data_IF_817026086292
#
_entry.id   IF_817026086292
#
_cell.length_a   1.000
_cell.length_b   1.000
_cell.length_c   1.000
_cell.angle_alpha   90.00
_cell.angle_beta   90.00
_cell.angle_gamma   90.00
#
_symmetry.space_group_name_H-M   'P 1'
#
loop_
_entity.id
_entity.type
_entity.pdbx_description
1 polymer ?
#
# COMPACT_ATOMS: atom_id res chain seq x y z
N UNK A 1 -4.96 -13.34 -12.46
CA UNK A 1 -5.19 -12.47 -11.03
C UNK A 1 -4.23 -11.41 -10.84
N UNK A 2 -4.28 -10.48 -10.42
CA UNK A 2 -3.63 -9.61 -9.69
C UNK A 2 -2.54 -9.82 -8.50
N UNK A 3 -3.13 -10.52 -7.92
CA UNK A 3 -3.07 -10.87 -5.74
C UNK A 3 -2.52 -9.92 -5.23
N UNK A 4 -3.25 -8.81 -5.27
CA UNK A 4 -3.29 -7.87 -4.65
C UNK A 4 -5.11 -8.17 -3.68
N UNK A 5 -5.12 -7.85 -2.16
CA UNK A 5 -5.92 -8.07 -1.72
C UNK A 5 -6.77 -7.06 -1.79
N UNK A 6 -8.44 -7.04 -2.19
CA UNK A 6 -9.30 -5.86 -2.22
C UNK A 6 -9.90 -6.00 -0.98
N UNK A 7 -10.22 -4.55 -0.40
CA UNK A 7 -11.07 -4.50 0.82
C UNK A 7 -12.55 -3.76 0.15
N UNK A 8 -13.42 -4.51 -0.01
CA UNK A 8 -14.65 -4.27 -0.04
C UNK A 8 -15.54 -3.36 0.64
N UNK A 9 -15.86 -1.85 0.77
CA UNK A 9 -16.24 -1.21 1.78
C UNK A 9 -17.52 -1.22 2.22
N UNK A 10 -18.48 -1.33 1.01
CA UNK A 10 -20.00 -1.49 0.91
C UNK A 10 -19.92 -2.90 1.94
N UNK A 11 -19.45 -3.83 2.08
CA UNK A 11 -19.90 -5.12 2.53
C UNK A 11 -19.26 -5.37 3.93
N UNK A 12 -18.21 -4.21 5.03
CA UNK A 12 -17.89 -4.21 5.91
C UNK A 12 -18.44 -4.21 6.95
N UNK A 13 -19.42 -5.26 7.50
CA UNK A 13 -19.96 -5.14 8.73
C UNK A 13 -19.59 -4.58 10.08
N UNK A 14 -18.47 -4.44 10.14
CA UNK A 14 -17.49 -4.02 11.06
C UNK A 14 -17.08 -4.70 12.36
N UNK A 15 -17.30 -6.24 12.44
CA UNK A 15 -17.02 -7.06 13.20
C UNK A 15 -15.48 -6.94 13.65
N UNK A 16 -14.22 -6.24 13.07
CA UNK A 16 -13.21 -6.31 13.10
C UNK A 16 -11.92 -7.40 13.28
N UNK A 17 -12.68 -8.65 13.36
CA UNK A 17 -11.95 -9.89 13.02
C UNK A 17 -10.34 -9.79 12.20
N UNK A 18 -10.71 -9.29 11.02
CA UNK A 18 -9.95 -9.28 9.93
C UNK A 18 -8.52 -8.04 10.14
N UNK A 19 -9.12 -7.21 11.30
CA UNK A 19 -7.83 -6.45 11.60
C UNK A 19 -6.94 -7.13 12.59
N UNK A 20 -7.43 -8.15 13.49
CA UNK A 20 -7.02 -9.03 14.66
C UNK A 20 -6.12 -9.82 14.10
N UNK A 21 -6.60 -10.60 12.62
CA UNK A 21 -6.34 -12.05 12.02
C UNK A 21 -4.99 -11.44 11.26
N UNK A 22 -5.08 -9.89 10.91
CA UNK A 22 -3.99 -9.31 10.20
C UNK A 22 -2.23 -8.98 11.08
N UNK A 23 -1.05 -9.86 10.99
CA UNK A 23 0.02 -9.66 11.53
C UNK A 23 0.78 -8.71 11.40
N UNK A 24 0.59 -8.03 10.59
CA UNK A 24 1.02 -6.60 10.53
C UNK A 24 0.22 -5.23 11.04
N UNK A 25 -0.96 -5.55 11.84
CA UNK A 25 -1.91 -4.59 11.97
C UNK A 25 -1.94 -3.82 10.95
N UNK A 26 -2.32 -3.63 9.64
CA UNK A 26 -2.26 -2.78 8.80
C UNK A 26 -4.04 -2.25 8.35
N UNK A 27 -4.82 -2.86 8.84
CA UNK A 27 -6.06 -2.80 8.84
C UNK A 27 -6.35 -1.84 9.87
N UNK A 28 -7.41 -0.38 9.46
CA UNK A 28 -7.69 0.85 10.22
C UNK A 28 -9.02 0.58 10.25
N UNK A 29 -9.88 0.68 11.35
CA UNK A 29 -11.09 0.51 11.22
C UNK A 29 -12.09 2.61 11.64
N UNK A 30 -12.85 2.24 10.66
CA UNK A 30 -13.29 4.11 11.36
C UNK A 30 -14.12 3.90 12.11
N UNK A 31 -14.28 4.34 13.33
CA UNK A 31 -14.71 4.75 14.78
C UNK A 31 -16.15 5.89 14.72
N UNK A 32 -15.61 6.21 13.81
CA UNK A 32 -16.74 7.75 14.08
C UNK A 32 -17.37 8.14 12.55
N UNK A 33 -17.73 8.81 12.35
CA UNK A 33 -18.02 9.58 11.02
C UNK A 33 -17.33 10.72 10.54
N UNK A 34 -15.90 10.43 10.61
CA UNK A 34 -14.70 11.42 10.14
C UNK A 34 -15.50 12.15 8.93
N UNK A 35 -16.02 11.69 7.86
CA UNK A 35 -16.41 12.51 6.68
C UNK A 35 -17.91 13.09 6.77
N UNK A 36 -18.51 13.04 7.72
CA UNK A 36 -19.94 13.69 7.73
C UNK A 36 -19.96 15.06 8.66
N UNK A 37 -18.81 14.33 10.11
CA UNK A 37 -19.09 15.45 11.46
C UNK A 37 -17.59 16.04 11.59
N UNK A 38 -17.63 17.24 11.98
CA UNK A 38 -16.41 18.22 12.64
C UNK A 38 -15.70 16.95 13.78
N UNK A 39 -14.58 17.50 14.22
CA UNK A 39 -13.92 16.88 15.18
C UNK A 39 -14.49 16.98 16.81
N UNK A 40 -15.00 17.75 16.75
CA UNK A 40 -15.89 18.26 18.09
C UNK A 40 -17.27 17.13 18.40
N UNK A 41 -17.57 16.90 17.35
CA UNK A 41 -19.45 16.19 17.06
C UNK A 41 -19.23 14.96 16.88
N UNK A 42 -17.69 13.94 17.04
CA UNK A 42 -17.40 12.64 16.53
C UNK A 42 -18.41 11.97 17.62
N UNK A 43 -18.97 12.00 18.79
CA UNK A 43 -19.58 10.98 19.73
C UNK A 43 -20.66 11.01 19.18
N UNK A 44 -21.90 11.94 18.27
CA UNK A 44 -22.50 12.03 18.10
C UNK A 44 -23.23 10.71 17.18
N UNK A 45 -24.29 10.22 17.87
CA UNK A 45 -24.58 9.35 16.82
C UNK A 45 -24.97 9.04 15.35
N UNK A 46 -25.65 8.43 14.29
CA UNK A 46 -26.28 8.69 13.10
C UNK A 46 -26.78 9.17 12.86
N UNK A 47 -28.02 9.52 14.12
CA UNK A 47 -29.65 10.08 13.99
C UNK A 47 -29.16 10.98 14.39
N UNK A 48 -28.23 12.01 15.18
CA UNK A 48 -28.25 13.19 15.41
C UNK A 48 -28.17 14.30 14.19
N UNK A 49 -28.94 14.91 14.15
CA UNK A 49 -28.79 15.89 13.02
C UNK A 49 -27.30 16.45 12.24
N UNK A 50 -27.09 16.48 10.67
CA UNK A 50 -25.94 16.33 10.20
C UNK A 50 -25.77 18.03 9.94
N UNK A 51 -25.88 18.98 11.61
CA UNK A 51 -25.26 20.10 11.81
C UNK A 51 -23.88 20.47 11.38
N UNK A 52 -23.16 20.30 10.29
CA UNK A 52 -22.39 20.02 10.23
C UNK A 52 -21.63 19.27 9.22
N UNK A 53 -21.93 19.49 7.67
CA UNK A 53 -21.33 18.86 6.56
C UNK A 53 -19.97 19.22 6.85
N UNK A 54 -19.02 18.47 6.66
CA UNK A 54 -17.62 18.09 6.31
C UNK A 54 -18.14 19.72 5.12
N UNK A 55 -17.18 20.74 5.55
CA UNK A 55 -16.76 22.07 4.92
C UNK A 55 -17.22 21.89 3.10
N UNK A 56 -17.81 23.03 2.54
CA UNK A 56 -17.75 22.28 1.01
C UNK A 56 -16.51 21.86 0.61
N UNK A 57 -15.75 22.92 0.93
CA UNK A 57 -14.02 22.64 0.45
C UNK A 57 -13.04 21.03 0.50
N UNK A 58 -13.98 20.41 2.29
CA UNK A 58 -12.99 19.56 2.64
C UNK A 58 -13.87 18.14 1.42
N UNK A 59 -14.69 18.51 1.13
CA UNK A 59 -15.90 17.67 -0.08
C UNK A 59 -15.00 17.24 -1.10
N UNK A 60 -14.69 18.76 -1.81
CA UNK A 60 -13.94 19.12 -3.04
C UNK A 60 -12.54 18.56 -2.89
N UNK A 61 -11.90 18.67 -2.04
CA UNK A 61 -10.82 17.78 -1.77
C UNK A 61 -10.71 16.19 -1.79
N UNK A 62 -11.21 15.58 -1.87
CA UNK A 62 -11.55 14.13 -1.96
C UNK A 62 -11.62 13.47 -3.44
N UNK A 63 -10.96 12.60 -3.36
CA UNK A 63 -10.77 11.94 -4.76
C UNK A 63 -11.88 11.20 -5.31
N UNK A 64 -12.64 11.65 -6.45
CA UNK A 64 -14.05 11.17 -6.77
C UNK A 64 -13.99 9.16 -7.02
N UNK A 65 -12.70 8.74 -7.61
CA UNK A 65 -12.85 7.49 -8.07
C UNK A 65 -12.21 6.72 -6.61
N UNK A 66 -12.00 7.32 -5.46
CA UNK A 66 -12.11 6.40 -3.70
C UNK A 66 -13.05 6.53 -3.23
N UNK A 67 -13.99 5.64 -2.97
CA UNK A 67 -14.80 5.64 -1.72
C UNK A 67 -14.44 6.41 -0.43
N UNK A 68 -15.39 7.33 -0.17
CA UNK A 68 -15.33 7.82 1.07
C UNK A 68 -16.21 7.06 2.26
N UNK A 69 -15.50 6.74 3.34
CA UNK A 69 -15.90 5.75 3.97
C UNK A 69 -16.91 6.29 4.85
N UNK A 70 -17.93 5.47 5.63
CA UNK A 70 -18.65 5.49 6.68
C UNK A 70 -18.08 4.85 7.89
N UNK A 71 -18.47 5.43 9.06
CA UNK A 71 -18.34 4.96 10.12
C UNK A 71 -18.91 3.29 10.35
N UNK A 72 -17.68 2.41 10.87
CA UNK A 72 -18.23 0.90 11.10
C UNK A 72 -17.53 0.09 10.14
N UNK A 73 -16.86 0.91 9.14
CA UNK A 73 -15.98 0.05 7.89
C UNK A 73 -14.37 -0.20 8.45
N UNK A 74 -13.96 -1.07 7.86
CA UNK A 74 -12.40 -1.26 7.60
C UNK A 74 -12.28 -0.66 6.55
N UNK A 75 -10.72 -0.15 6.48
CA UNK A 75 -10.19 0.23 5.67
C UNK A 75 -8.18 -0.42 5.57
N UNK A 76 -7.91 -0.45 4.62
CA UNK A 76 -6.19 -1.11 4.08
C UNK A 76 -5.72 -0.31 3.26
N UNK A 77 -4.55 -0.23 3.07
CA UNK A 77 -3.66 -0.05 2.18
C UNK A 77 -4.18 -1.15 0.76
N UNK A 78 -4.44 -0.35 -0.61
CA UNK A 78 -5.42 -1.54 -2.07
C UNK A 78 -4.17 -0.63 -2.97
N UNK A 79 -2.97 -0.82 -2.42
CA UNK A 79 -2.02 -0.17 -4.04
C UNK A 79 -2.52 0.68 -4.21
N UNK A 80 -3.71 1.41 -4.22
CA UNK A 80 -3.98 2.76 -5.27
C UNK A 80 -4.90 2.10 -6.34
N UNK A 81 -5.75 1.08 -5.97
CA UNK A 81 -6.55 0.63 -6.91
C UNK A 81 -7.26 1.31 -7.90
N UNK A 82 -7.31 2.08 -7.52
CA UNK A 82 -8.24 3.48 -8.21
C UNK A 82 -7.04 4.04 -9.41
N UNK A 83 -5.82 3.65 -9.36
CA UNK A 83 -4.85 4.42 -10.69
C UNK A 83 -4.93 3.25 -11.50
N UNK A 84 -4.42 1.77 -10.35
CA UNK A 84 -4.29 0.45 -11.40
C UNK A 84 -5.57 0.09 -12.37
N UNK A 85 -6.85 0.21 -11.93
CA UNK A 85 -8.10 0.21 -12.49
C UNK A 85 -7.95 1.07 -13.78
N UNK A 86 -7.83 2.37 -13.66
CA UNK A 86 -7.75 3.10 -14.78
C UNK A 86 -6.97 2.97 -15.80
N UNK A 87 -5.54 2.77 -15.02
CA UNK A 87 -4.94 2.33 -16.21
C UNK A 87 -4.84 0.84 -16.77
N UNK A 88 -5.79 -0.21 -16.16
CA UNK A 88 -6.26 -1.22 -16.91
C UNK A 88 -7.41 -0.99 -17.65
N UNK A 89 -7.95 -0.55 -17.49
CA UNK A 89 -9.17 0.48 -18.11
C UNK A 89 -8.84 0.91 -19.57
N UNK A 90 -7.41 1.93 -19.15
CA UNK A 90 -6.76 2.52 -20.34
C UNK A 90 -6.27 1.71 -21.59
N UNK A 91 -5.38 0.86 -20.74
CA UNK A 91 -4.43 -0.41 -21.39
C UNK A 91 -5.57 -0.96 -22.23
N UNK A 92 -6.46 -1.93 -22.03
CA UNK A 92 -7.76 -2.38 -22.61
C UNK A 92 -8.39 -1.22 -23.85
N UNK A 93 -8.58 -0.67 -24.10
CA UNK A 93 -9.47 0.61 -24.40
C UNK A 93 -8.28 0.83 -25.66
N UNK A 94 -6.83 0.99 -25.33
CA UNK A 94 -6.05 1.22 -26.09
C UNK A 94 -5.79 -0.21 -27.40
N UNK A 95 -5.82 -1.15 -26.53
CA UNK A 95 -5.80 -2.76 -27.16
C UNK A 95 -6.86 -3.04 -28.36
N UNK A 96 -7.98 -2.24 -28.31
CA UNK A 96 -9.01 -2.71 -28.90
C UNK A 96 -8.94 -4.26 -29.25
N UNK A 97 -8.99 -4.84 -30.45
CA UNK A 97 -8.85 -6.08 -30.89
C UNK A 97 -7.46 -6.80 -31.07
N UNK A 98 -6.54 -6.23 -30.21
CA UNK A 98 -5.40 -6.67 -29.82
C UNK A 98 -4.94 -7.60 -28.94
N UNK A 99 -4.14 -8.34 -28.40
CA UNK A 99 -4.10 -9.26 -27.34
C UNK A 99 -3.00 -8.51 -26.81
N UNK A 100 -3.30 -6.99 -26.95
CA UNK A 100 -1.91 -5.93 -25.99
C UNK A 100 -2.56 -5.31 -24.98
N UNK A 101 -3.53 -6.47 -23.99
CA UNK A 101 -4.46 -5.93 -23.18
C UNK A 101 -3.70 -5.37 -21.43
N UNK A 102 -2.07 -5.68 -21.85
CA UNK A 102 -1.30 -5.57 -20.67
C UNK A 102 -0.75 -4.41 -20.62
N UNK A 103 -1.04 -3.45 -19.38
CA UNK A 103 -0.38 -2.22 -18.89
C UNK A 103 1.04 -2.22 -19.32
N UNK A 104 1.52 -0.99 -20.06
CA UNK A 104 2.89 -0.57 -20.24
C UNK A 104 3.83 -0.63 -18.89
N UNK A 105 4.39 -1.49 -19.16
CA UNK A 105 6.02 -1.19 -17.65
C UNK A 105 6.12 0.12 -17.15
N UNK A 106 6.29 0.18 -16.12
CA UNK A 106 6.78 1.50 -15.47
C UNK A 106 5.66 3.07 -16.13
N UNK A 107 4.46 2.44 -16.37
CA UNK A 107 3.62 3.23 -16.42
C UNK A 107 2.42 3.39 -15.54
N UNK A 108 2.40 2.72 -14.15
CA UNK A 108 1.45 3.25 -13.42
C UNK A 108 2.15 3.34 -12.11
N UNK A 109 2.14 4.13 -11.28
CA UNK A 109 2.41 4.48 -10.14
C UNK A 109 1.82 4.59 -9.19
N UNK A 110 1.58 4.72 -7.66
CA UNK A 110 1.04 4.59 -6.49
C UNK A 110 1.34 6.48 -6.18
N UNK A 111 0.43 6.54 -5.18
CA UNK A 111 0.33 7.42 -4.28
C UNK A 111 1.51 7.90 -3.43
N UNK A 112 1.77 6.69 -2.51
CA UNK A 112 3.09 7.00 -1.70
C UNK A 112 4.08 6.61 -2.45
N UNK A 113 4.48 6.19 -3.96
CA UNK A 113 5.58 6.17 -4.87
C UNK A 113 5.86 7.92 -5.38
N UNK A 114 4.31 8.56 -5.30
CA UNK A 114 4.77 9.69 -6.32
C UNK A 114 5.30 10.80 -5.45
N UNK A 115 4.87 10.89 -3.99
CA UNK A 115 4.90 11.65 -2.63
C UNK A 115 6.38 11.11 -2.13
N UNK A 116 7.25 9.89 -2.43
CA UNK A 116 8.26 9.64 -1.85
C UNK A 116 9.47 10.54 -2.76
N UNK A 117 9.83 11.30 -2.50
CA UNK A 117 11.25 12.59 -2.97
C UNK A 117 12.63 11.37 -3.13
N UNK A 118 12.57 10.37 -1.90
CA UNK A 118 13.72 9.36 -1.82
C UNK A 118 13.91 8.46 -3.00
N UNK A 119 12.91 8.31 -3.90
CA UNK A 119 12.11 7.61 -4.91
C UNK A 119 12.48 5.61 -3.77
N UNK A 120 12.33 5.76 -2.40
CA UNK A 120 11.99 4.35 -1.67
C UNK A 120 11.26 3.14 -2.23
N UNK A 121 9.99 3.76 -2.38
CA UNK A 121 8.86 3.21 -2.68
C UNK A 121 8.60 2.79 -4.31
N UNK A 122 8.93 1.35 -5.02
CA UNK A 122 8.78 1.14 -6.42
C UNK A 122 8.11 0.21 -6.32
N UNK A 123 6.34 0.36 -7.07
CA UNK A 123 5.44 -0.25 -7.77
C UNK A 123 5.43 -0.73 -8.83
N UNK A 124 4.70 -1.98 -9.16
CA UNK A 124 5.27 -2.33 -10.52
C UNK A 124 4.71 -3.82 -11.02
N UNK A 125 4.24 -4.14 -11.92
CA UNK A 125 4.09 -5.45 -12.35
C UNK A 125 5.43 -6.19 -12.27
N UNK A 126 5.65 -7.12 -11.16
CA UNK A 126 6.70 -8.54 -11.10
C UNK A 126 6.63 -9.41 -12.08
N UNK A 127 5.73 -9.59 -12.67
CA UNK A 127 5.69 -11.07 -14.00
C UNK A 127 6.16 -10.32 -15.34
N UNK A 128 6.30 -8.58 -15.52
CA UNK A 128 6.90 -8.15 -16.60
C UNK A 128 8.71 -7.77 -15.98
N UNK A 129 9.21 -8.30 -17.06
CA UNK A 129 11.04 -8.06 -16.65
C UNK A 129 10.93 -6.83 -17.01
N UNK A 130 9.95 -6.25 -17.69
CA UNK A 130 10.65 -4.61 -18.24
C UNK A 130 10.84 -3.56 -17.26
N UNK A 131 9.66 -4.16 -16.12
CA UNK A 131 9.50 -2.81 -14.37
C UNK A 131 10.68 -3.23 -13.54
N UNK A 132 10.44 -1.70 -13.27
CA UNK A 132 11.77 -1.45 -12.45
C UNK A 132 11.52 -2.05 -11.20
N UNK A 133 10.20 -3.08 -10.66
CA UNK A 133 10.19 -4.01 -9.57
C UNK A 133 10.86 -5.13 -9.70
N UNK A 134 10.92 -5.60 -10.73
CA UNK A 134 11.86 -6.85 -11.36
C UNK A 134 13.63 -6.85 -11.04
N UNK A 135 13.95 -5.39 -11.56
CA UNK A 135 15.31 -4.94 -11.04
C UNK A 135 15.95 -4.90 -9.67
N UNK A 136 14.85 -4.17 -8.61
CA UNK A 136 14.83 -3.63 -7.59
C UNK A 136 14.64 -4.86 -6.51
N UNK A 137 14.05 -5.84 -6.90
CA UNK A 137 13.06 -7.21 -6.19
C UNK A 137 14.49 -8.25 -6.78
N UNK A 138 15.04 -8.04 -7.63
CA UNK A 138 15.15 -9.54 -8.43
C UNK A 138 14.78 -10.60 -9.01
N UNK A 139 15.03 -11.96 -9.78
CA UNK A 139 14.28 -12.77 -10.57
C UNK A 139 13.17 -13.95 -9.09
N UNK A 140 12.67 -14.21 -9.31
CA UNK A 140 11.79 -15.15 -8.62
C UNK A 140 11.96 -16.25 -7.54
N UNK A 141 12.06 -15.75 -6.29
CA UNK A 141 12.74 -16.56 -5.41
C UNK A 141 12.77 -16.37 -4.02
N UNK A 142 11.68 -16.54 -3.20
CA UNK A 142 11.80 -16.35 -1.68
C UNK A 142 12.31 -16.65 -0.84
N UNK A 143 13.22 -17.65 -1.66
CA UNK A 143 14.39 -18.64 -1.26
C UNK A 143 15.79 -17.42 -1.21
N UNK A 144 15.69 -16.60 -1.84
CA UNK A 144 16.82 -15.67 -1.58
C UNK A 144 18.41 -16.05 -2.70
N UNK A 145 18.07 -16.81 -3.44
CA UNK A 145 18.89 -17.56 -4.08
C UNK A 145 18.87 -16.85 -6.14
N UNK A 146 17.69 -16.03 -5.95
CA UNK A 146 17.71 -15.25 -7.25
C UNK A 146 17.18 -13.77 -7.10
N UNK A 147 16.72 -13.11 -5.92
CA UNK A 147 16.42 -12.22 -5.27
C UNK A 147 17.74 -11.10 -5.19
N UNK A 148 17.19 -9.76 -4.83
CA UNK A 148 18.33 -9.03 -4.39
C UNK A 148 18.66 -9.12 -3.23
N UNK A 149 20.39 -9.60 -2.57
CA UNK A 149 20.97 -9.59 -1.96
C UNK A 149 20.15 -9.25 -0.20
N UNK A 150 19.98 -7.84 -0.58
CA UNK A 150 19.03 -6.91 0.82
C UNK A 150 17.49 -7.57 1.28
N UNK A 151 16.70 -8.17 0.18
CA UNK A 151 15.84 -8.00 0.35
C UNK A 151 15.41 -9.29 1.05
N UNK A 152 14.17 -8.61 2.19
CA UNK A 152 13.73 -9.32 2.98
C UNK A 152 11.72 -9.44 3.16
N UNK A 153 11.19 -10.15 3.60
CA UNK A 153 9.94 -10.24 3.65
C UNK A 153 9.63 -10.33 5.00
N UNK A 154 8.94 -9.28 5.48
CA UNK A 154 8.49 -9.26 7.21
C UNK A 154 8.07 -10.48 7.53
N UNK A 155 8.04 -10.79 8.94
CA UNK A 155 7.39 -11.82 9.58
C UNK A 155 7.27 -12.94 8.81
N UNK A 156 8.61 -13.39 8.07
CA UNK A 156 8.63 -14.39 7.00
C UNK A 156 8.18 -15.73 7.36
N UNK A 157 8.24 -16.11 8.48
CA UNK A 157 8.21 -17.01 9.72
C UNK A 157 6.62 -17.85 9.95
N UNK A 158 6.06 -16.44 9.75
CA UNK A 158 4.24 -16.71 9.77
C UNK A 158 3.83 -17.07 8.65
N UNK A 159 4.35 -17.30 7.48
CA UNK A 159 4.44 -17.93 6.51
C UNK A 159 2.70 -16.61 5.77
N UNK A 160 2.80 -15.67 5.85
CA UNK A 160 1.77 -14.79 4.91
C UNK A 160 2.41 -14.31 3.48
N UNK A 161 3.77 -14.60 3.28
CA UNK A 161 3.82 -14.44 1.81
C UNK A 161 3.27 -13.08 1.21
N UNK A 162 3.91 -11.89 2.20
CA UNK A 162 3.19 -10.73 1.82
C UNK A 162 4.04 -10.13 -0.02
N UNK A 163 2.93 -9.62 -0.52
CA UNK A 163 3.76 -9.07 -2.01
C UNK A 163 4.58 -7.48 -1.79
N UNK A 164 4.49 -7.31 -0.64
CA UNK A 164 5.58 -6.20 -0.41
C UNK A 164 7.09 -6.80 0.21
N UNK A 165 7.87 -6.46 0.03
CA UNK A 165 8.78 -6.93 0.26
C UNK A 165 9.94 -5.27 0.73
N UNK A 166 10.83 -5.93 1.62
CA UNK A 166 11.64 -3.98 1.86
C UNK A 166 13.20 -4.64 1.60
N UNK A 167 14.03 -3.76 1.47
CA UNK A 167 15.47 -3.64 1.33
C UNK A 167 16.02 -3.34 2.43
N UNK A 168 16.89 -4.28 3.17
CA UNK A 168 17.89 -3.77 4.30
C UNK A 168 18.76 -2.48 4.22
N UNK A 169 18.24 -1.82 5.58
CA UNK A 169 19.09 -0.44 5.69
C UNK A 169 20.95 -1.07 6.39
N UNK A 170 21.26 -0.35 4.94
CA UNK A 170 22.46 -0.69 5.01
C UNK A 170 23.20 1.26 5.55
N UNK A 171 24.00 1.10 6.80
CA UNK A 171 25.07 2.27 7.16
C UNK A 171 26.30 1.85 6.71
N UNK A 172 26.79 3.04 6.25
CA UNK A 172 27.88 3.45 5.84
C UNK A 172 28.60 4.18 7.24
N UNK A 173 29.27 3.62 7.89
CA UNK A 173 29.66 4.49 9.26
C UNK A 173 31.38 4.61 8.67
N UNK A 174 31.53 5.73 9.33
CA UNK A 174 32.93 6.27 8.64
C UNK A 174 34.04 5.91 9.91
N UNK A 175 34.99 4.86 9.32
CA UNK A 175 35.80 4.18 10.03
C UNK A 175 36.45 4.91 11.49
N UNK A 176 36.70 6.36 11.02
CA UNK A 176 37.35 7.43 11.91
C UNK A 176 36.79 7.65 13.00
N UNK A 177 35.33 7.63 13.10
CA UNK A 177 34.78 8.32 14.31
C UNK A 177 34.57 7.35 15.69
N UNK A 178 34.40 7.96 16.55
CA UNK A 178 34.52 7.62 17.86
C UNK A 178 33.14 6.46 17.88
N UNK A 179 33.74 5.12 18.24
CA UNK A 179 32.59 4.34 18.44
C UNK A 179 31.87 3.55 17.07
N UNK A 180 32.32 3.73 16.02
CA UNK A 180 32.12 3.21 14.53
C UNK A 180 31.93 1.65 14.70
N UNK A 181 32.66 0.97 15.37
CA UNK A 181 32.37 -0.38 15.73
C UNK A 181 30.80 -0.34 16.09
N UNK A 182 30.48 0.10 16.90
CA UNK A 182 29.53 0.01 18.04
C UNK A 182 27.87 0.09 17.20
N UNK A 183 28.25 0.95 15.81
CA UNK A 183 26.98 0.60 14.72
C UNK A 183 26.84 -0.26 13.94
N UNK A 184 25.90 -0.88 13.90
CA UNK A 184 25.13 -1.93 13.00
C UNK A 184 25.58 -1.56 11.86
N UNK A 185 26.48 -2.01 11.42
CA UNK A 185 26.60 -1.59 9.75
C UNK A 185 25.27 -2.43 8.38
N UNK A 186 24.89 -3.20 8.81
CA UNK A 186 23.74 -4.29 8.00
C UNK A 186 22.34 -4.94 9.14
N UNK A 187 21.47 -4.24 8.96
CA UNK A 187 20.37 -4.86 9.29
C UNK A 187 19.90 -6.67 8.82
N UNK A 188 20.88 -7.39 8.66
CA UNK A 188 20.81 -8.61 8.35
C UNK A 188 20.19 -9.48 8.63
N UNK A 189 20.04 -9.90 10.08
CA UNK A 189 18.99 -10.55 10.85
C UNK A 189 18.11 -9.60 11.12
N UNK A 190 17.07 -9.74 10.26
CA UNK A 190 16.09 -9.34 11.26
C UNK A 190 15.28 -10.90 10.77
N UNK A 191 14.84 -12.02 12.10
CA UNK A 191 13.92 -12.72 12.44
C UNK A 191 12.70 -12.90 11.51
#
# INVERSE_FOLDING_TARGET
GDGLNAMTYNRCIGTRYCANNCPYKARRFNYFDYNKRSIDQLYMGPLAPAAGRARTSEQLQKNPNVTVRMRGVIEKCTYCVQRLSAAKVAAKVAARDSDQVLVPANSVTTACQDACPSGAIVFGNWKNEKDRITEVKGKMGGDGKDGHKRQYELLKYVGARPRTSYLARIKNPNPKMPGAEKIGRVTAEMH
#
